data_IF_325530220599
#
_entry.id   IF_325530220599
#
_cell.length_a   1.000
_cell.length_b   1.000
_cell.length_c   1.000
_cell.angle_alpha   90.00
_cell.angle_beta   90.00
_cell.angle_gamma   90.00
#
_symmetry.space_group_name_H-M   'P 1'
#
loop_
_entity.id
_entity.type
_entity.pdbx_description
1 polymer ?
#
# COMPACT_ATOMS: atom_id res chain seq x y z
N UNK A 1 4.05 16.48 7.84
CA UNK A 1 4.05 15.98 9.34
C UNK A 1 4.21 16.88 9.94
N UNK A 2 3.58 18.37 9.38
CA UNK A 2 3.88 19.67 10.48
C UNK A 2 2.92 19.69 11.27
N UNK A 3 2.92 19.79 12.74
CA UNK A 3 1.75 20.03 13.23
C UNK A 3 0.97 21.35 13.40
N UNK A 4 1.99 22.46 13.08
CA UNK A 4 1.06 23.57 13.04
C UNK A 4 0.19 23.99 11.95
N UNK A 5 1.26 23.04 10.67
CA UNK A 5 0.29 23.69 9.05
C UNK A 5 -0.69 22.43 8.92
N UNK A 6 -0.61 21.39 9.13
CA UNK A 6 -0.85 20.20 8.35
C UNK A 6 -2.53 20.36 9.30
N UNK A 7 -3.54 19.46 8.80
CA UNK A 7 -4.71 19.22 9.79
C UNK A 7 -4.68 18.01 10.12
N UNK A 8 -5.66 17.95 11.16
CA UNK A 8 -5.00 16.81 12.37
C UNK A 8 -5.42 15.38 11.53
N UNK A 9 -4.35 14.68 11.72
CA UNK A 9 -4.57 13.18 10.81
C UNK A 9 -3.96 12.06 12.33
N UNK A 10 -4.46 10.78 11.97
CA UNK A 10 -3.93 9.93 12.65
C UNK A 10 -2.58 9.39 12.26
N UNK A 11 -1.52 8.75 12.93
CA UNK A 11 -0.46 8.09 12.89
C UNK A 11 -0.67 7.26 11.18
N UNK A 12 0.29 7.37 10.24
CA UNK A 12 0.47 6.12 9.05
C UNK A 12 1.18 4.99 9.74
N UNK A 13 0.34 4.18 10.08
CA UNK A 13 0.60 2.48 10.35
C UNK A 13 -0.67 1.95 9.85
N UNK A 14 -0.50 0.47 10.08
CA UNK A 14 -1.66 -0.61 9.75
C UNK A 14 -2.66 -0.23 8.25
N UNK A 15 -1.91 -0.09 7.59
CA UNK A 15 -1.21 0.21 6.18
C UNK A 15 -3.04 1.20 6.06
N UNK A 16 -3.13 2.07 7.14
CA UNK A 16 -4.60 2.94 6.89
C UNK A 16 -4.52 4.14 6.10
N UNK A 17 -3.97 4.52 6.01
CA UNK A 17 -3.79 6.04 5.28
C UNK A 17 -4.67 6.47 3.74
N UNK A 18 -4.77 5.41 3.33
CA UNK A 18 -5.68 5.26 2.26
C UNK A 18 -7.21 5.28 2.24
N UNK A 19 -7.79 4.35 3.40
CA UNK A 19 -8.99 4.67 3.92
C UNK A 19 -9.28 5.51 4.57
N UNK A 20 -7.99 6.24 5.49
CA UNK A 20 -8.59 7.16 6.07
C UNK A 20 -8.52 8.66 5.54
N UNK A 21 -7.20 8.86 5.59
CA UNK A 21 -7.21 10.53 5.20
C UNK A 21 -7.29 10.37 3.39
N UNK A 22 -7.48 9.41 2.75
CA UNK A 22 -7.56 9.10 1.45
C UNK A 22 -9.40 9.51 1.40
N UNK A 23 -10.03 9.31 1.83
CA UNK A 23 -11.24 9.72 1.87
C UNK A 23 -11.46 10.92 2.56
N UNK A 24 -10.92 10.98 3.03
CA UNK A 24 -11.56 12.69 3.89
C UNK A 24 -10.82 13.85 2.54
N UNK A 25 -9.79 13.78 1.65
CA UNK A 25 -9.43 14.44 0.28
C UNK A 25 -10.02 14.12 -0.31
N UNK A 26 -10.72 13.22 -0.50
CA UNK A 26 -11.97 12.73 -1.66
C UNK A 26 -13.00 13.57 -1.21
N UNK A 27 -13.71 13.76 0.01
CA UNK A 27 -14.26 14.68 0.39
C UNK A 27 -14.26 16.34 0.34
N UNK A 28 -13.09 16.48 0.77
CA UNK A 28 -12.28 17.57 0.41
C UNK A 28 -12.14 18.31 -0.83
N UNK A 29 -12.17 17.29 -1.89
CA UNK A 29 -12.30 17.67 -3.42
C UNK A 29 -13.85 17.88 -3.77
N UNK A 30 -14.18 16.88 -3.43
CA UNK A 30 -15.65 17.05 -3.74
C UNK A 30 -16.69 18.34 -2.96
N UNK A 31 -16.14 18.70 -1.90
CA UNK A 31 -16.69 20.49 -1.60
C UNK A 31 -16.24 20.96 -2.41
N UNK A 32 -14.62 21.31 -2.49
CA UNK A 32 -14.19 22.38 -3.72
C UNK A 32 -15.05 22.24 -5.12
N UNK A 33 -15.26 20.90 -5.59
CA UNK A 33 -16.20 20.72 -7.04
C UNK A 33 -17.10 21.16 -6.50
N UNK A 34 -18.00 21.56 -5.78
CA UNK A 34 -19.43 22.26 -5.48
C UNK A 34 -19.47 23.75 -5.47
N UNK A 35 -18.08 24.49 -5.11
CA UNK A 35 -18.11 25.58 -4.79
C UNK A 35 -17.42 26.17 -5.91
N UNK A 36 -16.68 25.23 -6.84
CA UNK A 36 -16.26 25.94 -8.37
C UNK A 36 -17.54 25.55 -9.32
N UNK A 37 -18.81 24.63 -9.12
CA UNK A 37 -19.92 24.95 -10.05
C UNK A 37 -20.44 25.72 -9.50
N UNK A 38 -20.80 26.16 -8.38
CA UNK A 38 -21.55 27.43 -7.99
C UNK A 38 -21.78 28.62 -8.26
N UNK A 39 -19.82 28.69 -8.37
CA UNK A 39 -19.06 29.96 -8.86
C UNK A 39 -19.83 29.59 -10.59
N UNK A 40 -19.12 28.96 -11.34
CA UNK A 40 -19.21 28.49 -12.55
C UNK A 40 -20.75 29.04 -13.16
N UNK A 41 -21.86 28.44 -12.33
CA UNK A 41 -22.80 28.53 -13.02
C UNK A 41 -23.43 30.47 -12.98
N UNK A 42 -22.89 30.30 -12.15
CA UNK A 42 -23.28 32.19 -12.10
C UNK A 42 -22.54 33.06 -12.83
N UNK A 43 -21.33 32.30 -13.51
CA UNK A 43 -20.42 32.90 -14.79
C UNK A 43 -20.63 32.75 -15.92
N UNK A 44 -21.59 31.68 -16.15
CA UNK A 44 -21.95 31.25 -17.41
C UNK A 44 -23.16 31.55 -17.27
N UNK A 45 -24.01 31.37 -16.63
CA UNK A 45 -26.01 32.10 -16.28
C UNK A 45 -26.07 30.28 -17.06
N UNK A 46 -25.53 29.05 -16.73
CA UNK A 46 -26.04 27.95 -16.77
C UNK A 46 -26.16 27.08 -15.27
N UNK A 47 -27.67 26.58 -15.10
CA UNK A 47 -27.83 25.80 -14.12
C UNK A 47 -26.44 24.59 -13.81
N UNK A 48 -26.51 24.45 -12.34
CA UNK A 48 -25.12 23.62 -12.05
C UNK A 48 -25.46 22.20 -12.69
N UNK A 49 -26.14 21.70 -12.67
CA UNK A 49 -27.06 20.46 -13.36
C UNK A 49 -26.24 20.04 -14.36
N UNK A 50 -26.29 21.14 -15.68
CA UNK A 50 -25.87 21.16 -17.26
C UNK A 50 -24.72 21.39 -17.10
N UNK A 51 -23.56 21.71 -16.02
CA UNK A 51 -22.56 21.84 -16.21
C UNK A 51 -21.64 20.85 -15.64
N UNK A 52 -20.34 20.40 -16.14
CA UNK A 52 -19.61 18.99 -16.24
C UNK A 52 -18.30 20.21 -16.16
N UNK A 53 -17.32 19.00 -15.24
CA UNK A 53 -15.86 19.70 -15.23
C UNK A 53 -15.05 18.76 -15.90
N UNK A 54 -14.11 19.09 -16.07
CA UNK A 54 -12.84 17.49 -17.00
C UNK A 54 -11.83 18.51 -17.60
N UNK A 55 -10.45 18.35 -17.12
CA UNK A 55 -9.34 18.51 -17.64
C UNK A 55 -8.93 20.06 -17.37
N UNK A 56 -9.52 20.86 -16.34
CA UNK A 56 -9.85 22.02 -15.55
C UNK A 56 -10.26 22.84 -16.10
N UNK A 57 -11.80 22.54 -16.58
CA UNK A 57 -12.76 23.08 -17.57
C UNK A 57 -13.73 22.70 -17.00
N UNK A 58 -15.12 24.13 -16.36
CA UNK A 58 -15.96 23.87 -16.30
C UNK A 58 -17.07 24.23 -17.81
N UNK A 59 -17.82 23.47 -18.17
CA UNK A 59 -17.94 23.82 -19.46
C UNK A 59 -19.89 23.07 -19.43
N UNK A 60 -20.71 24.26 -20.05
CA UNK A 60 -22.20 23.65 -20.00
C UNK A 60 -22.40 22.30 -21.12
N UNK A 61 -22.90 21.74 -21.11
CA UNK A 61 -23.34 20.30 -21.86
C UNK A 61 -24.00 20.39 -23.19
N UNK A 62 -23.43 20.43 -23.75
CA UNK A 62 -24.15 21.43 -25.63
C UNK A 62 -23.87 22.25 -25.95
N UNK A 63 -23.52 23.20 -25.10
CA UNK A 63 -22.68 24.63 -25.65
C UNK A 63 -21.43 25.04 -25.03
N UNK A 64 -20.55 24.62 -26.13
CA UNK A 64 -19.38 24.88 -26.29
C UNK A 64 -18.54 25.91 -25.97
N UNK A 65 -19.38 27.15 -26.15
CA UNK A 65 -19.16 28.66 -25.79
C UNK A 65 -19.07 28.95 -24.21
N UNK A 66 -19.91 28.19 -23.53
CA UNK A 66 -19.89 28.80 -22.09
C UNK A 66 -19.64 27.12 -21.32
N UNK A 67 -17.96 28.14 -21.04
CA UNK A 67 -17.21 27.43 -20.62
C UNK A 67 -15.87 28.33 -19.80
N UNK A 68 -15.64 27.76 -19.04
CA UNK A 68 -14.61 28.63 -17.71
C UNK A 68 -13.50 27.77 -17.57
N UNK A 69 -12.11 27.95 -17.30
CA UNK A 69 -11.41 27.00 -16.59
C UNK A 69 -10.87 27.77 -15.12
N UNK A 70 -10.51 26.74 -14.87
CA UNK A 70 -10.04 26.71 -13.46
C UNK A 70 -9.23 28.14 -13.24
N UNK A 71 -8.16 28.23 -13.72
CA UNK A 71 -7.61 29.79 -13.88
C UNK A 71 -8.08 30.53 -13.60
N UNK A 72 -9.08 30.84 -14.68
CA UNK A 72 -10.35 32.13 -14.36
C UNK A 72 -11.10 31.92 -13.26
N UNK A 73 -11.63 30.46 -12.95
CA UNK A 73 -11.60 30.55 -11.73
C UNK A 73 -11.38 30.85 -10.61
N UNK A 74 -10.18 30.64 -10.61
CA UNK A 74 -9.21 30.66 -9.61
C UNK A 74 -8.74 32.06 -9.39
N UNK A 75 -8.84 33.37 -10.59
CA UNK A 75 -8.43 34.60 -10.66
C UNK A 75 -10.11 35.45 -9.85
N UNK A 76 -11.22 34.91 -10.29
CA UNK A 76 -12.20 35.21 -9.58
C UNK A 76 -12.75 35.23 -8.30
N UNK A 77 -11.73 34.64 -7.88
CA UNK A 77 -11.81 34.11 -6.32
C UNK A 77 -10.54 34.47 -5.56
N UNK A 78 -9.22 34.33 -5.56
CA UNK A 78 -8.44 35.32 -5.11
C UNK A 78 -7.54 36.73 -5.61
N UNK A 79 -8.06 37.54 -6.37
CA UNK A 79 -7.81 38.86 -6.48
C UNK A 79 -8.23 39.91 -5.89
N UNK A 80 -7.61 40.80 -5.90
CA UNK A 80 -7.89 41.77 -4.86
C UNK A 80 -9.27 42.50 -5.45
N UNK A 81 -10.44 42.44 -4.55
CA UNK A 81 -11.55 43.01 -4.84
C UNK A 81 -12.34 41.43 -5.90
N UNK A 82 -12.31 40.43 -5.37
CA UNK A 82 -12.24 39.27 -6.00
C UNK A 82 -13.74 39.24 -5.37
N UNK A 83 -15.09 39.01 -6.60
CA UNK A 83 -16.60 38.52 -6.38
C UNK A 83 -17.06 37.52 -5.62
N UNK A 84 -16.00 36.73 -5.19
CA UNK A 84 -16.73 35.16 -4.56
C UNK A 84 -15.20 34.88 -3.85
N UNK A 85 -15.66 34.04 -2.76
CA UNK A 85 -15.26 33.68 -1.48
C UNK A 85 -13.65 32.53 -1.93
N UNK A 86 -12.77 32.41 -1.44
CA UNK A 86 -11.57 31.66 -2.16
C UNK A 86 -12.48 30.38 -1.67
N UNK A 87 -11.86 29.50 -2.92
CA UNK A 87 -12.25 27.51 -3.11
C UNK A 87 -11.76 27.16 -2.50
N UNK A 88 -12.50 26.82 -0.60
CA UNK A 88 -11.21 25.72 0.46
C UNK A 88 -12.28 24.73 0.30
N UNK A 89 -12.05 23.57 -0.17
CA UNK A 89 -12.36 21.83 0.32
C UNK A 89 -11.61 21.08 1.72
N UNK A 90 -12.89 21.18 2.09
CA UNK A 90 -12.64 20.65 3.38
C UNK A 90 -13.53 19.21 3.67
N UNK A 91 -12.95 17.88 4.33
CA UNK A 91 -12.58 17.13 4.23
C UNK A 91 -12.46 16.50 5.55
N UNK A 92 -13.63 15.63 6.50
CA UNK A 92 -13.38 15.26 7.42
C UNK A 92 -14.17 13.53 7.22
N UNK A 93 -13.94 12.47 8.02
CA UNK A 93 -14.21 11.45 7.85
C UNK A 93 -13.86 10.91 9.62
N UNK A 94 -14.75 9.70 10.07
CA UNK A 94 -14.75 8.98 10.99
C UNK A 94 -15.07 7.63 10.54
N UNK A 95 -13.72 6.81 10.47
CA UNK A 95 -13.64 5.42 10.07
C UNK A 95 -14.31 4.21 11.17
N UNK A 96 -15.42 3.78 10.73
CA UNK A 96 -16.22 2.73 11.44
C UNK A 96 -16.06 1.56 11.20
N UNK A 97 -15.89 1.37 10.06
CA UNK A 97 -15.77 -0.09 9.09
C UNK A 97 -14.43 -0.16 8.59
N UNK A 98 -14.01 -1.75 8.52
CA UNK A 98 -12.79 -1.77 8.05
C UNK A 98 -12.98 -2.32 6.77
N UNK A 99 -12.10 -1.93 5.99
CA UNK A 99 -11.73 -2.78 4.55
C UNK A 99 -10.71 -3.75 4.36
N UNK A 100 -11.06 -5.27 4.96
CA UNK A 100 -9.63 -6.43 5.04
C UNK A 100 -9.36 -6.35 4.05
N UNK A 101 -7.92 -6.19 3.43
CA UNK A 101 -7.24 -6.91 2.44
C UNK A 101 -6.58 -8.55 2.57
N UNK A 102 -6.57 -8.53 1.27
CA UNK A 102 -6.61 -10.38 1.15
C UNK A 102 -5.15 -10.67 0.05
N UNK A 103 -4.38 -11.09 -0.06
CA UNK A 103 -3.47 -11.93 -0.40
C UNK A 103 -2.86 -13.14 -0.35
N UNK A 104 -2.42 -13.37 -1.27
CA UNK A 104 -2.02 -14.68 -1.55
C UNK A 104 -0.62 -14.73 -1.95
N UNK A 105 0.64 -15.50 -1.53
CA UNK A 105 2.11 -15.80 -1.89
C UNK A 105 2.68 -17.13 -2.43
N UNK A 106 3.31 -17.04 -2.93
CA UNK A 106 3.26 -18.74 -4.04
C UNK A 106 5.36 -18.76 -4.01
N UNK A 107 6.03 -19.60 -2.99
CA UNK A 107 7.52 -19.70 -3.64
C UNK A 107 7.59 -20.63 -3.93
N UNK A 108 8.44 -20.68 -4.97
CA UNK A 108 9.67 -22.21 -5.37
C UNK A 108 10.26 -22.11 -4.87
N UNK A 109 10.93 -23.11 -4.30
CA UNK A 109 12.41 -23.38 -4.11
C UNK A 109 13.07 -24.55 -4.24
N UNK A 110 14.56 -24.43 -4.02
CA UNK A 110 15.29 -25.56 -4.19
C UNK A 110 15.53 -25.72 -3.01
N UNK A 111 15.98 -26.79 -2.07
CA UNK A 111 16.60 -27.50 -1.16
C UNK A 111 17.30 -28.41 -1.31
N UNK A 112 18.90 -28.32 -0.52
CA UNK A 112 19.80 -28.92 -0.87
C UNK A 112 19.75 -30.10 0.54
N UNK A 113 19.33 -31.00 0.54
CA UNK A 113 19.26 -32.05 1.58
C UNK A 113 20.42 -32.58 2.04
N UNK A 114 21.45 -32.65 1.77
CA UNK A 114 22.79 -32.24 2.55
C UNK A 114 23.25 -31.45 3.32
N UNK A 115 23.02 -29.94 2.74
CA UNK A 115 23.61 -28.55 3.33
C UNK A 115 22.37 -28.28 4.48
N UNK A 116 21.30 -28.22 3.86
CA UNK A 116 20.02 -27.85 4.65
C UNK A 116 19.69 -26.05 3.84
N UNK A 117 20.61 -25.86 3.04
CA UNK A 117 20.37 -24.65 2.22
C UNK A 117 19.17 -24.47 1.19
N UNK A 118 18.30 -23.55 1.74
CA UNK A 118 17.45 -23.06 0.72
C UNK A 118 17.65 -21.92 0.03
N UNK A 119 16.79 -21.92 -1.25
CA UNK A 119 17.23 -21.30 -2.56
C UNK A 119 16.50 -20.81 -3.11
N UNK A 120 15.54 -19.56 -3.06
CA UNK A 120 14.09 -19.56 -3.43
C UNK A 120 14.00 -18.82 -5.05
N UNK A 121 13.45 -19.64 -5.74
CA UNK A 121 14.06 -19.48 -7.61
C UNK A 121 13.00 -18.57 -8.01
N UNK A 122 11.69 -18.47 -7.64
CA UNK A 122 10.23 -17.83 -7.90
C UNK A 122 9.80 -17.49 -6.89
N UNK A 123 8.75 -16.27 -6.68
CA UNK A 123 8.30 -15.39 -6.01
C UNK A 123 6.88 -15.08 -6.43
N UNK A 124 5.59 -15.25 -6.09
CA UNK A 124 4.73 -14.13 -7.02
C UNK A 124 3.53 -14.01 -5.44
N UNK A 125 3.67 -12.69 -5.88
CA UNK A 125 2.55 -12.27 -4.81
C UNK A 125 1.35 -11.55 -5.65
N UNK A 126 -0.05 -11.87 -4.88
CA UNK A 126 -1.25 -11.61 -5.09
C UNK A 126 -2.16 -10.87 -4.44
N UNK A 127 -2.43 -9.67 -4.67
CA UNK A 127 -3.20 -8.91 -3.42
C UNK A 127 -4.26 -8.31 -4.17
N UNK A 128 -5.32 -8.65 -3.46
CA UNK A 128 -6.78 -7.67 -3.93
C UNK A 128 -6.50 -6.34 -2.82
N UNK A 129 -6.10 -5.08 -3.45
CA UNK A 129 -5.72 -3.71 -3.12
C UNK A 129 -7.21 -3.22 -3.55
N UNK A 130 -8.68 -3.63 -3.95
CA UNK A 130 -9.64 -2.84 -4.78
C UNK A 130 -9.23 -2.01 -6.04
N UNK A 131 -9.36 -0.78 -5.74
CA UNK A 131 -9.24 0.35 -6.38
C UNK A 131 -7.78 0.92 -6.67
N UNK A 132 -6.71 0.25 -7.72
CA UNK A 132 -5.03 0.74 -7.30
C UNK A 132 -5.15 2.22 -7.78
N UNK A 133 -5.04 3.12 -6.77
CA UNK A 133 -4.85 4.60 -7.28
C UNK A 133 -3.82 4.94 -7.81
N UNK A 134 -2.22 4.42 -7.48
CA UNK A 134 -1.34 4.26 -8.86
C UNK A 134 -0.52 2.67 -8.51
N UNK A 135 -0.88 2.18 -9.74
CA UNK A 135 -0.91 0.77 -10.01
C UNK A 135 0.98 0.50 -9.72
N UNK A 136 1.72 1.17 -10.20
CA UNK A 136 3.43 1.48 -10.16
C UNK A 136 3.62 1.39 -8.83
N UNK A 137 2.98 2.68 -7.63
CA UNK A 137 3.37 2.54 -6.24
C UNK A 137 2.95 1.47 -5.66
N UNK A 138 1.97 0.80 -6.08
CA UNK A 138 1.17 -0.41 -5.46
C UNK A 138 2.38 -1.56 -5.87
N UNK A 139 1.96 -1.96 -7.14
CA UNK A 139 3.18 -3.09 -7.17
C UNK A 139 4.89 -2.94 -6.40
N UNK A 140 5.42 -1.73 -6.39
CA UNK A 140 6.52 -1.24 -5.85
C UNK A 140 6.24 -1.61 -4.21
N UNK A 141 5.44 -1.50 -3.42
CA UNK A 141 4.92 -1.77 -2.06
C UNK A 141 4.54 -3.57 -1.96
N UNK A 142 4.22 -3.90 -2.80
CA UNK A 142 3.71 -5.68 -2.88
C UNK A 142 5.01 -5.80 -2.77
N UNK A 143 6.16 -5.81 -3.74
CA UNK A 143 7.60 -6.34 -3.94
C UNK A 143 8.12 -5.64 -2.51
N UNK A 144 8.32 -4.32 -1.90
CA UNK A 144 9.02 -4.36 -1.08
C UNK A 144 8.79 -5.19 0.38
N UNK A 145 7.20 -4.98 0.53
CA UNK A 145 6.56 -6.10 1.33
C UNK A 145 6.96 -7.84 1.31
N UNK A 146 7.10 -8.18 -0.06
CA UNK A 146 7.38 -9.37 0.32
C UNK A 146 9.18 -9.57 0.09
N UNK A 147 9.96 -8.86 -0.35
CA UNK A 147 11.53 -8.95 0.13
C UNK A 147 11.68 -8.84 1.62
N UNK A 148 11.07 -7.59 2.18
CA UNK A 148 10.79 -8.10 4.10
C UNK A 148 10.49 -9.45 4.14
N UNK A 149 9.40 -10.07 4.00
CA UNK A 149 8.46 -11.04 4.03
C UNK A 149 9.82 -12.31 3.52
N UNK A 150 10.34 -11.97 2.94
CA UNK A 150 11.68 -13.20 2.45
C UNK A 150 12.96 -13.08 3.56
N UNK A 151 13.33 -11.83 3.73
CA UNK A 151 13.95 -11.84 4.75
C UNK A 151 13.57 -12.32 6.39
N UNK A 152 12.86 -12.24 7.05
CA UNK A 152 12.19 -13.01 7.97
C UNK A 152 11.59 -14.55 7.65
N UNK A 153 12.03 -14.88 6.46
CA UNK A 153 11.52 -16.01 6.31
C UNK A 153 12.81 -17.19 6.34
N UNK A 154 14.07 -16.52 6.07
CA UNK A 154 15.30 -17.37 5.81
C UNK A 154 16.49 -16.47 6.59
N UNK A 155 16.50 -15.42 6.71
CA UNK A 155 17.25 -14.51 7.64
C UNK A 155 17.48 -13.68 8.76
N UNK A 156 16.40 -12.97 9.10
CA UNK A 156 16.36 -12.32 9.99
C UNK A 156 15.75 -12.89 11.51
N UNK A 157 16.51 -13.02 12.58
CA UNK A 157 16.61 -12.88 13.90
C UNK A 157 17.47 -12.19 14.54
N UNK A 158 16.35 -12.25 16.17
CA UNK A 158 16.92 -11.35 17.51
C UNK A 158 17.53 -12.45 17.73
N UNK A 159 18.79 -12.52 18.49
CA UNK A 159 19.59 -13.95 19.29
C UNK A 159 19.43 -12.52 20.31
N UNK A 160 19.05 -13.86 21.83
CA UNK A 160 19.55 -13.43 22.76
C UNK A 160 20.27 -14.21 23.71
N UNK A 161 20.92 -13.96 24.65
CA UNK A 161 21.69 -14.92 25.56
C UNK A 161 20.63 -15.15 26.81
N UNK A 162 21.48 -15.92 27.64
CA UNK A 162 21.06 -16.35 28.78
C UNK A 162 20.12 -15.05 29.76
N UNK A 163 20.99 -14.08 29.73
CA UNK A 163 20.48 -12.92 30.65
C UNK A 163 19.93 -11.88 29.82
N UNK A 164 19.47 -12.54 28.72
CA UNK A 164 18.19 -11.11 27.97
C UNK A 164 19.23 -10.23 27.04
N UNK A 165 20.30 -9.87 26.88
CA UNK A 165 21.23 -9.68 26.01
C UNK A 165 20.99 -9.39 24.54
N UNK A 166 20.46 -8.57 23.78
CA UNK A 166 20.72 -8.88 21.95
C UNK A 166 22.12 -8.93 21.39
N UNK A 167 22.15 -10.18 21.42
CA UNK A 167 24.06 -10.76 20.62
C UNK A 167 23.87 -10.55 19.30
N UNK A 168 23.20 -10.03 18.02
CA UNK A 168 23.24 -9.65 16.72
C UNK A 168 22.70 -8.03 16.65
N UNK A 169 22.86 -6.93 17.54
CA UNK A 169 22.68 -5.60 17.20
C UNK A 169 23.07 -5.06 16.39
N UNK A 170 23.75 -5.39 14.99
CA UNK A 170 25.03 -4.70 13.92
C UNK A 170 23.51 -6.06 12.79
N UNK A 171 24.16 -5.01 11.88
CA UNK A 171 23.96 -5.55 10.13
C UNK A 171 24.59 -6.80 9.67
N UNK A 172 26.00 -6.89 10.50
CA UNK A 172 26.70 -8.35 9.90
C UNK A 172 26.11 -9.47 10.64
N UNK A 173 25.34 -9.46 11.79
CA UNK A 173 24.86 -10.67 12.11
C UNK A 173 23.75 -10.47 12.19
N UNK A 174 22.93 -9.32 12.21
CA UNK A 174 21.22 -9.45 12.02
C UNK A 174 21.04 -8.82 10.39
N UNK A 175 21.13 -10.72 9.55
CA UNK A 175 21.03 -10.79 8.05
C UNK A 175 20.13 -9.91 7.36
N UNK A 176 20.18 -8.60 6.68
CA UNK A 176 19.38 -8.58 6.17
C UNK A 176 19.46 -8.51 4.81
N UNK A 177 18.44 -9.22 3.61
CA UNK A 177 18.65 -9.87 2.57
C UNK A 177 18.81 -8.54 1.70
N UNK A 178 19.95 -9.05 0.58
CA UNK A 178 20.71 -8.25 -0.10
C UNK A 178 19.93 -8.65 -1.69
N UNK A 179 19.91 -7.88 -2.79
CA UNK A 179 19.83 -8.11 -4.23
C UNK A 179 19.86 -9.24 -4.73
N UNK A 180 20.77 -9.90 -3.98
CA UNK A 180 20.99 -11.17 -4.65
C UNK A 180 20.07 -12.45 -4.31
N UNK A 181 19.90 -12.20 -2.99
CA UNK A 181 18.94 -13.33 -2.24
C UNK A 181 17.72 -13.26 -2.17
N UNK A 182 17.17 -12.00 -2.76
CA UNK A 182 15.57 -11.92 -3.04
C UNK A 182 15.42 -12.54 -4.52
N UNK A 183 14.83 -13.31 -5.25
CA UNK A 183 14.47 -13.56 -6.42
C UNK A 183 13.52 -12.36 -7.23
N UNK A 184 13.63 -12.22 -8.80
CA UNK A 184 12.32 -11.78 -8.82
C UNK A 184 11.00 -11.47 -8.71
N UNK A 185 10.41 -10.62 -7.96
CA UNK A 185 8.59 -10.62 -7.73
C UNK A 185 8.00 -10.87 -8.36
N UNK A 186 6.75 -11.39 -8.90
CA UNK A 186 5.95 -11.26 -10.04
C UNK A 186 4.82 -10.64 -8.74
N UNK A 187 4.27 -9.39 -9.29
CA UNK A 187 3.32 -8.58 -8.20
C UNK A 187 2.32 -8.41 -9.04
N UNK A 188 1.38 -9.20 -8.57
CA UNK A 188 -0.34 -9.20 -9.15
C UNK A 188 -1.40 -8.32 -8.72
N UNK A 189 -1.43 -7.44 -8.96
CA UNK A 189 -2.75 -6.78 -8.63
C UNK A 189 -4.19 -7.25 -8.77
N UNK A 190 -4.74 -7.43 -8.03
CA UNK A 190 -6.35 -7.37 -7.95
C UNK A 190 -7.34 -6.64 -7.38
N UNK A 191 -7.96 -6.53 -8.28
CA UNK A 191 -9.05 -5.29 -8.14
C UNK A 191 -10.50 -5.53 -7.54
N UNK A 192 -10.87 -5.85 -6.48
CA UNK A 192 -12.20 -5.67 -6.00
C UNK A 192 -12.12 -4.96 -5.42
N UNK A 193 -13.34 -3.92 -6.00
CA UNK A 193 -13.34 -2.71 -5.37
C UNK A 193 -14.35 -2.59 -3.10
N UNK A 194 -14.16 -1.73 -2.80
CA UNK A 194 -14.52 -1.65 -1.50
C UNK A 194 -15.19 -0.35 -1.36
N UNK A 195 -16.64 -0.53 -0.58
CA UNK A 195 -17.58 0.98 -0.19
C UNK A 195 -16.83 1.69 0.57
N UNK A 196 -15.63 1.17 1.31
CA UNK A 196 -15.20 1.76 2.84
C UNK A 196 -13.99 2.47 2.19
N UNK A 197 -13.63 2.18 0.84
CA UNK A 197 -11.97 2.69 0.18
C UNK A 197 -12.64 4.27 -0.21
N UNK A 198 -11.37 5.10 -0.47
CA UNK A 198 -11.51 6.08 -2.06
C UNK A 198 -11.40 5.36 -3.19
N UNK A 199 -12.51 6.04 -4.21
CA UNK A 199 -13.11 5.25 -5.58
C UNK A 199 -12.56 3.75 -5.24
N UNK A 200 -13.26 3.01 -4.21
CA UNK A 200 -12.90 1.43 -3.40
C UNK A 200 -11.52 0.86 -3.68
N UNK A 201 -10.33 1.52 -3.36
CA UNK A 201 -9.62 1.52 -3.02
C UNK A 201 -9.36 0.50 -1.73
N UNK A 202 -8.40 -0.30 -1.09
CA UNK A 202 -7.78 -1.34 0.05
C UNK A 202 -6.88 -0.79 0.26
N UNK A 203 -6.18 -1.45 1.87
CA UNK A 203 -4.91 -1.67 2.15
C UNK A 203 -4.14 -2.51 1.07
N UNK A 204 -2.44 -1.61 1.08
CA UNK A 204 -1.74 -2.00 0.45
C UNK A 204 -0.27 -2.71 1.05
N UNK A 205 0.07 -1.75 2.12
CA UNK A 205 1.59 -1.85 2.67
C UNK A 205 1.81 -2.60 3.48
N UNK A 206 1.13 -3.98 4.12
CA UNK A 206 1.65 -4.43 5.20
C UNK A 206 0.85 -5.80 4.87
N UNK A 207 0.15 -6.27 3.82
CA UNK A 207 -0.53 -7.81 3.40
C UNK A 207 0.40 -8.38 2.78
N UNK A 208 1.64 -7.99 2.32
CA UNK A 208 2.60 -8.54 1.48
C UNK A 208 3.88 -9.03 2.08
N UNK A 209 3.97 -8.58 3.79
CA UNK A 209 5.14 -8.72 4.22
C UNK A 209 4.72 -10.35 5.18
N UNK A 210 3.26 -10.11 5.33
CA UNK A 210 2.56 -11.48 6.20
C UNK A 210 2.98 -12.37 6.10
N UNK A 211 2.67 -13.05 4.94
CA UNK A 211 2.68 -14.14 4.70
C UNK A 211 3.90 -14.74 3.95
N UNK A 212 4.75 -14.33 3.58
CA UNK A 212 6.23 -14.47 3.68
C UNK A 212 6.74 -15.80 3.99
N UNK A 213 7.50 -15.92 5.33
CA UNK A 213 7.65 -16.76 6.21
C UNK A 213 7.04 -18.01 5.80
N UNK A 214 5.60 -18.36 5.84
CA UNK A 214 4.55 -19.48 5.62
C UNK A 214 4.87 -19.77 4.35
N UNK A 215 4.90 -19.17 3.41
CA UNK A 215 5.04 -19.76 1.41
C UNK A 215 5.88 -20.18 1.70
N UNK A 216 7.03 -19.66 2.26
CA UNK A 216 8.45 -20.42 2.09
C UNK A 216 8.66 -21.71 2.84
N UNK A 217 7.76 -21.69 4.09
CA UNK A 217 8.05 -22.88 4.97
C UNK A 217 7.39 -24.26 4.15
N UNK A 218 5.74 -23.84 4.02
CA UNK A 218 5.24 -24.85 3.13
C UNK A 218 5.88 -25.36 1.70
N UNK A 219 6.93 -24.64 1.07
CA UNK A 219 7.23 -24.95 -0.10
C UNK A 219 8.70 -25.77 0.33
N UNK A 220 9.13 -25.60 1.20
CA UNK A 220 10.61 -26.40 1.64
C UNK A 220 9.99 -27.92 2.53
N UNK A 221 8.68 -27.94 2.90
CA UNK A 221 8.20 -28.95 3.41
C UNK A 221 7.27 -29.64 2.43
N UNK A 222 6.84 -29.29 1.00
CA UNK A 222 6.60 -29.67 -0.15
C UNK A 222 7.66 -30.63 -0.70
N UNK A 223 8.94 -29.46 -0.91
CA UNK A 223 10.11 -30.07 -1.66
C UNK A 223 10.91 -31.20 -0.73
N UNK A 224 11.04 -31.22 0.63
CA UNK A 224 11.69 -32.02 1.44
C UNK A 224 11.24 -32.72 2.29
N UNK A 225 9.62 -32.57 2.06
CA UNK A 225 8.43 -33.89 3.01
C UNK A 225 8.85 -33.38 4.61
N UNK A 226 9.19 -32.91 5.48
CA UNK A 226 9.91 -32.28 6.78
C UNK A 226 9.17 -31.25 7.55
N UNK A 227 9.05 -30.69 7.60
CA UNK A 227 7.79 -29.37 7.99
C UNK A 227 9.00 -28.66 9.25
N UNK A 228 9.41 -27.11 8.43
CA UNK A 228 10.19 -26.48 9.57
C UNK A 228 9.04 -25.13 10.37
N UNK A 229 8.99 -25.23 11.49
CA UNK A 229 7.91 -24.97 12.34
C UNK A 229 8.45 -23.05 13.05
N UNK A 230 9.84 -22.83 12.74
CA UNK A 230 10.10 -21.62 13.03
C UNK A 230 11.26 -20.93 12.31
N UNK A 231 10.87 -19.67 11.95
CA UNK A 231 11.62 -18.80 11.11
C UNK A 231 13.30 -18.45 12.14
N UNK A 232 13.89 -17.97 11.42
CA UNK A 232 13.85 -17.68 9.80
C UNK A 232 14.82 -19.51 10.03
N UNK A 233 14.07 -20.08 8.44
CA UNK A 233 14.21 -21.52 8.23
C UNK A 233 15.61 -21.12 7.76
N UNK A 234 16.75 -21.61 8.60
CA UNK A 234 18.14 -21.64 8.44
C UNK A 234 18.10 -23.41 7.98
N UNK A 235 19.88 -23.37 7.55
CA UNK A 235 20.24 -24.48 7.02
C UNK A 235 20.36 -25.68 8.19
N UNK A 236 20.79 -25.65 9.26
CA UNK A 236 20.17 -26.02 10.61
C UNK A 236 18.98 -26.49 11.32
N UNK A 237 18.19 -25.90 11.24
CA UNK A 237 16.84 -26.31 10.95
C UNK A 237 15.68 -26.95 9.94
N UNK A 238 16.70 -26.75 9.23
CA UNK A 238 16.38 -27.66 7.84
C UNK A 238 16.46 -29.15 8.04
N UNK A 239 17.95 -29.51 8.39
CA UNK A 239 18.49 -30.31 8.61
C UNK A 239 18.34 -31.30 10.02
N UNK A 240 17.85 -30.33 10.89
CA UNK A 240 17.17 -31.20 12.15
C UNK A 240 16.22 -32.09 11.49
N UNK A 241 14.92 -30.77 10.67
CA UNK A 241 13.74 -31.25 10.44
C UNK A 241 13.85 -32.78 9.50
N UNK A 242 15.03 -32.69 8.74
CA UNK A 242 15.28 -34.20 7.97
C UNK A 242 15.73 -34.99 9.04
N UNK A 243 16.06 -34.73 10.49
CA UNK A 243 16.61 -35.99 11.11
C UNK A 243 18.29 -35.92 11.29
N UNK A 244 19.08 -35.33 10.21
CA UNK A 244 20.44 -34.95 10.03
C UNK A 244 21.12 -34.52 10.89
N UNK A 245 20.78 -33.39 11.49
CA UNK A 245 21.43 -33.32 12.83
C UNK A 245 20.66 -33.65 14.08
N UNK A 246 21.15 -34.07 15.45
CA UNK A 246 20.54 -34.27 16.41
C UNK A 246 20.62 -32.70 17.05
N UNK A 247 19.91 -32.64 18.07
CA UNK A 247 19.48 -31.38 19.21
C UNK A 247 20.70 -31.11 19.95
#
# INVERSE_FOLDING_TARGET
GDTRTAPYAGMTAGSKTTYTVGRAVKLAAEDARQQILAIASQRLEVPVEELEMEDGVVRARGRPDKQITFRELGRLTTGFGARYAPIVGRGAITARRQAPGFTAQVAEVEVDPDTGQVTVLRYAVAQDVGFAINPKSVGGQMQGGSAQGLGIALFEEMVYDEKGRLLNPNLLDYRLPTARDVPPIEAIIVEVPSEEGPYGARIVGEPSIVPGPAAVANAVADAVGARVFEAPITPERVLRALGKLQE
#
